data_IF_787301480831
#
_entry.id   IF_787301480831
#
_cell.length_a   1.000
_cell.length_b   1.000
_cell.length_c   1.000
_cell.angle_alpha   90.00
_cell.angle_beta   90.00
_cell.angle_gamma   90.00
#
_symmetry.space_group_name_H-M   'P 1'
#
loop_
_entity.id
_entity.type
_entity.pdbx_description
1 polymer ?
#
# COMPACT_ATOMS: atom_id res chain seq x y z
N UNK A 1 -15.88 -5.84 -9.35
CA UNK A 1 -15.95 -4.21 -8.99
C UNK A 1 -14.50 -4.28 -8.36
N UNK A 2 -13.98 -4.61 -7.45
CA UNK A 2 -13.00 -5.22 -6.64
C UNK A 2 -11.49 -4.99 -7.39
N UNK A 3 -11.21 -5.76 -8.22
CA UNK A 3 -10.44 -6.26 -9.27
C UNK A 3 -10.28 -4.94 -10.14
N UNK A 4 -11.23 -4.11 -10.96
CA UNK A 4 -11.10 -3.04 -11.36
C UNK A 4 -10.84 -1.68 -10.69
N UNK A 5 -10.91 -1.41 -9.25
CA UNK A 5 -10.94 -0.47 -8.57
C UNK A 5 -9.24 -0.97 -8.31
N UNK A 6 -9.02 -1.80 -7.88
CA UNK A 6 -7.03 -2.36 -7.82
C UNK A 6 -6.61 -1.64 -8.54
N UNK A 7 -7.01 -2.48 -10.33
CA UNK A 7 -5.98 -1.58 -11.22
C UNK A 7 -6.55 -0.31 -11.57
N UNK A 8 -7.49 0.06 -11.58
CA UNK A 8 -7.24 1.44 -11.29
C UNK A 8 -6.60 2.42 -10.37
N UNK A 9 -6.36 2.05 -9.33
CA UNK A 9 -5.44 2.24 -7.94
C UNK A 9 -3.80 2.01 -8.23
N UNK A 10 -3.67 1.31 -9.15
CA UNK A 10 -2.22 0.67 -9.57
C UNK A 10 -1.76 1.80 -10.37
N UNK A 11 -2.54 2.16 -11.76
CA UNK A 11 -2.71 3.20 -12.60
C UNK A 11 -2.34 4.69 -12.12
N UNK A 12 -2.72 4.87 -10.72
CA UNK A 12 -2.45 6.10 -10.11
C UNK A 12 -0.70 6.02 -9.57
N UNK A 13 -0.21 5.36 -9.59
CA UNK A 13 1.02 5.18 -8.71
C UNK A 13 2.29 6.11 -9.67
N UNK A 14 1.94 6.14 -11.17
CA UNK A 14 2.39 7.28 -11.70
C UNK A 14 2.39 8.88 -11.77
N UNK A 15 1.27 8.83 -11.05
CA UNK A 15 1.31 10.25 -10.53
C UNK A 15 2.09 10.74 -9.18
N UNK A 16 2.81 9.74 -8.65
CA UNK A 16 3.72 9.98 -7.42
C UNK A 16 4.70 10.79 -7.45
N UNK A 17 5.01 10.97 -8.53
CA UNK A 17 5.97 12.14 -8.95
C UNK A 17 5.81 13.64 -9.50
N UNK A 18 4.44 13.33 -9.34
CA UNK A 18 3.54 14.94 -9.11
C UNK A 18 3.05 15.33 -8.15
N UNK A 19 3.56 14.84 -6.79
CA UNK A 19 2.44 14.96 -5.57
C UNK A 19 1.86 14.48 -4.99
N UNK A 20 1.29 13.08 -6.21
CA UNK A 20 -0.33 12.73 -5.74
C UNK A 20 0.18 11.52 -4.26
N UNK A 21 -1.15 11.71 -3.58
CA UNK A 21 -0.98 11.03 -2.23
C UNK A 21 -1.96 10.18 -2.25
N UNK A 22 -2.14 8.96 -1.87
CA UNK A 22 -2.70 7.84 -1.69
C UNK A 22 -4.60 8.04 -0.64
N UNK A 23 -3.86 9.40 0.54
CA UNK A 23 -4.30 9.85 1.28
C UNK A 23 -5.98 10.82 0.59
N UNK A 24 -5.79 10.97 -0.43
CA UNK A 24 -6.75 11.71 -1.72
C UNK A 24 -7.53 10.80 -1.97
N UNK A 25 -7.69 9.50 -2.25
CA UNK A 25 -8.32 8.49 -2.32
C UNK A 25 -9.60 8.67 -0.88
N UNK A 26 -8.86 8.96 0.15
CA UNK A 26 -10.71 8.79 1.09
C UNK A 26 -10.85 10.49 0.81
N UNK A 27 -10.95 11.49 0.88
CA UNK A 27 -11.06 12.88 0.61
C UNK A 27 -12.24 12.54 -1.33
N UNK A 28 -11.92 11.98 -2.17
CA UNK A 28 -12.38 11.33 -2.93
C UNK A 28 -13.84 10.41 -2.63
N UNK A 29 -13.79 9.51 -1.70
CA UNK A 29 -14.53 8.41 -1.61
C UNK A 29 -15.87 9.26 -0.74
N UNK A 30 -15.20 10.18 0.14
CA UNK A 30 -16.58 11.63 0.81
C UNK A 30 -16.98 12.26 0.06
N UNK A 31 -16.29 12.60 -0.56
CA UNK A 31 -16.83 13.83 -1.92
C UNK A 31 -17.79 12.72 -2.69
N UNK A 32 -17.34 11.18 -3.00
CA UNK A 32 -18.24 10.42 -4.13
C UNK A 32 -19.65 10.38 -3.41
N UNK A 33 -19.65 10.13 -2.03
CA UNK A 33 -20.61 9.87 -1.21
C UNK A 33 -21.67 11.02 -0.84
N UNK A 34 -21.40 12.10 -0.70
CA UNK A 34 -22.07 13.21 -0.97
C UNK A 34 -22.62 14.09 -1.87
N UNK A 35 -21.91 13.75 -2.84
CA UNK A 35 -22.42 13.65 -4.18
C UNK A 35 -23.36 12.72 -4.62
N UNK A 36 -23.49 11.60 -4.33
CA UNK A 36 -24.39 10.71 -3.96
C UNK A 36 -25.80 10.50 -3.73
N UNK A 37 -25.37 11.51 -2.53
CA UNK A 37 -26.67 11.44 -1.23
C UNK A 37 -27.29 12.66 -1.70
N UNK A 38 -26.93 13.90 -2.13
CA UNK A 38 -27.01 14.75 -3.07
C UNK A 38 -28.32 14.32 -4.50
N UNK A 39 -27.84 13.65 -5.05
CA UNK A 39 -28.23 13.16 -6.23
C UNK A 39 -29.45 12.30 -6.41
N UNK A 40 -29.46 11.76 -4.70
CA UNK A 40 -30.59 10.80 -4.35
C UNK A 40 -31.90 11.75 -4.39
N UNK A 41 -31.84 12.89 -4.28
CA UNK A 41 -32.58 13.89 -4.38
C UNK A 41 -33.44 13.50 -3.20
N UNK A 42 -33.70 13.06 -2.03
CA UNK A 42 -34.34 12.34 -0.71
C UNK A 42 -35.34 11.42 -1.88
N UNK A 43 -35.19 10.91 -2.37
CA UNK A 43 -36.10 9.42 -3.33
C UNK A 43 -36.01 8.15 -2.04
N UNK A 44 -35.30 8.58 -1.38
CA UNK A 44 -34.96 7.15 -0.56
C UNK A 44 -34.93 8.13 1.17
N UNK A 45 -35.07 7.51 2.02
CA UNK A 45 -34.87 7.45 3.65
C UNK A 45 -33.23 8.09 3.83
N UNK A 46 -33.10 9.53 3.95
CA UNK A 46 -31.41 9.71 4.05
C UNK A 46 -30.17 8.80 4.44
N UNK A 47 -30.72 7.49 5.96
CA UNK A 47 -30.02 6.65 6.45
C UNK A 47 -29.65 5.58 5.73
N UNK A 48 -31.28 5.09 4.70
CA UNK A 48 -30.44 3.87 4.41
C UNK A 48 -29.45 4.56 2.99
N UNK A 49 -29.87 5.69 2.11
CA UNK A 49 -29.31 6.12 1.12
C UNK A 49 -27.54 6.28 1.82
N UNK A 50 -27.62 7.06 2.69
CA UNK A 50 -26.25 7.03 3.38
C UNK A 50 -25.32 5.74 3.26
N UNK A 51 -26.03 4.73 4.05
CA UNK A 51 -25.34 3.31 4.42
C UNK A 51 -25.28 2.33 3.19
N UNK A 52 -25.90 2.71 2.14
CA UNK A 52 -26.00 2.27 0.86
C UNK A 52 -24.22 2.51 0.57
N UNK A 53 -24.83 3.71 -0.14
CA UNK A 53 -23.49 4.74 -0.65
C UNK A 53 -22.16 4.48 0.07
N UNK A 54 -22.05 4.39 1.90
CA UNK A 54 -21.01 4.41 2.29
C UNK A 54 -20.66 3.08 1.93
N UNK A 55 -21.05 2.35 2.49
CA UNK A 55 -20.81 0.69 2.34
C UNK A 55 -19.60 0.46 1.19
N UNK A 56 -20.85 1.05 0.15
CA UNK A 56 -20.89 0.51 -1.01
C UNK A 56 -18.89 1.35 -1.73
N UNK A 57 -19.06 2.73 -1.63
CA UNK A 57 -17.97 3.49 -1.82
C UNK A 57 -16.76 3.16 -1.16
N UNK A 58 -16.93 2.92 0.22
CA UNK A 58 -15.92 2.75 1.12
C UNK A 58 -15.11 0.94 0.65
N UNK A 59 -16.01 0.38 0.18
CA UNK A 59 -15.15 -0.90 -0.64
C UNK A 59 -14.16 -0.98 -2.12
N UNK A 60 -14.82 0.18 -2.46
CA UNK A 60 -14.73 0.57 -3.73
C UNK A 60 -13.35 1.27 -3.71
N UNK A 61 -13.32 2.54 -3.09
CA UNK A 61 -12.15 3.20 -2.47
C UNK A 61 -10.64 2.70 -1.48
N UNK A 62 -11.38 1.39 -0.88
CA UNK A 62 -10.28 0.07 -0.41
C UNK A 62 -9.95 0.01 -1.19
N UNK A 63 -10.24 -1.22 -2.01
CA UNK A 63 -9.89 -1.62 -2.93
C UNK A 63 -8.70 -0.73 -4.18
N UNK A 64 -9.39 0.52 -4.16
CA UNK A 64 -8.42 1.19 -4.96
C UNK A 64 -6.70 1.24 -4.16
N UNK A 65 -7.42 1.77 -2.87
CA UNK A 65 -5.95 2.08 -2.03
C UNK A 65 -5.20 0.71 -1.94
N UNK A 66 -5.95 -0.43 -1.72
CA UNK A 66 -5.06 -1.71 -2.01
C UNK A 66 -4.24 -1.92 -3.37
N UNK A 67 -4.78 -1.51 -4.67
CA UNK A 67 -4.04 -1.74 -5.68
C UNK A 67 -3.08 -0.51 -5.94
N UNK A 68 -2.80 0.76 -5.16
CA UNK A 68 -2.02 1.78 -5.36
C UNK A 68 -0.96 1.20 -4.42
N UNK A 69 -1.20 0.53 -3.33
CA UNK A 69 -0.28 0.14 -2.11
C UNK A 69 0.86 -1.44 -3.14
N UNK A 70 0.04 -2.14 -3.42
CA UNK A 70 0.02 -3.15 -4.36
C UNK A 70 0.78 -3.12 -5.49
N UNK A 71 0.63 -2.13 -6.11
CA UNK A 71 1.58 -1.59 -7.51
C UNK A 71 3.23 -0.68 -6.83
N UNK A 72 2.73 -0.32 -5.94
CA UNK A 72 4.18 0.51 -5.16
C UNK A 72 4.97 -0.89 -4.69
N UNK A 73 4.64 -1.32 -4.09
CA UNK A 73 5.26 -2.94 -3.61
C UNK A 73 5.59 -3.47 -5.01
N UNK A 74 5.06 -3.83 -6.28
CA UNK A 74 5.31 -4.51 -7.32
C UNK A 74 6.91 -3.78 -8.12
N UNK A 75 6.17 -2.05 -7.69
CA UNK A 75 7.32 -1.59 -8.51
C UNK A 75 9.25 -1.86 -7.85
N UNK A 76 8.74 -1.96 -6.60
CA UNK A 76 10.46 -2.05 -5.80
C UNK A 76 10.56 -3.14 -5.61
N UNK A 77 9.64 -4.36 -6.15
CA UNK A 77 10.61 -5.46 -6.40
C UNK A 77 10.89 -5.73 -7.88
N UNK A 78 10.54 -5.12 -8.72
CA UNK A 78 11.02 -5.01 -10.16
C UNK A 78 12.35 -4.39 -10.16
N UNK A 79 12.55 -3.17 -9.12
CA UNK A 79 13.95 -2.55 -9.15
C UNK A 79 14.62 -3.41 -8.85
N UNK A 80 14.80 -4.06 -7.54
CA UNK A 80 15.72 -5.28 -7.13
C UNK A 80 15.91 -6.44 -7.63
N UNK A 81 15.07 -6.84 -8.86
CA UNK A 81 15.23 -8.07 -9.69
C UNK A 81 16.51 -8.10 -10.79
N UNK A 82 17.21 -6.90 -10.61
CA UNK A 82 17.80 -6.41 -11.98
C UNK A 82 19.27 -7.12 -11.62
N UNK A 83 19.78 -7.25 -10.06
CA UNK A 83 20.89 -7.61 -9.48
C UNK A 83 21.09 -9.31 -9.03
N UNK A 84 20.09 -10.20 -9.17
CA UNK A 84 20.18 -11.85 -8.85
C UNK A 84 20.29 -12.46 -9.85
N UNK A 85 21.59 -12.46 -10.72
CA UNK A 85 21.39 -13.42 -11.75
C UNK A 85 22.34 -13.61 -12.93
N UNK A 86 23.79 -12.79 -12.66
CA UNK A 86 24.74 -12.88 -13.33
C UNK A 86 25.78 -13.56 -12.88
N UNK A 87 25.25 -14.65 -13.04
CA UNK A 87 26.05 -15.86 -12.74
C UNK A 87 25.95 -17.18 -13.84
N UNK A 88 25.73 -16.36 -14.74
CA UNK A 88 26.07 -17.50 -16.38
C UNK A 88 28.02 -17.89 -16.71
N UNK A 89 28.12 -18.68 -15.37
CA UNK A 89 29.81 -19.66 -15.62
C UNK A 89 29.71 -19.65 -17.33
N UNK A 90 30.44 -18.96 -17.79
CA UNK A 90 31.36 -19.47 -19.30
C UNK A 90 31.71 -20.28 -19.03
N UNK A 91 30.77 -21.76 -19.41
CA UNK A 91 31.60 -22.73 -19.26
C UNK A 91 32.94 -22.94 -20.47
N UNK A 92 34.15 -22.17 -20.37
CA UNK A 92 34.82 -22.45 -21.41
C UNK A 92 35.42 -23.68 -20.83
N UNK A 93 35.07 -24.46 -22.19
CA UNK A 93 35.23 -26.09 -22.77
C UNK A 93 36.88 -25.96 -23.46
N UNK A 94 37.70 -26.03 -22.20
CA UNK A 94 39.46 -26.35 -22.82
C UNK A 94 39.52 -27.73 -22.68
N UNK A 95 39.82 -28.79 -23.17
CA UNK A 95 40.22 -30.28 -23.42
C UNK A 95 41.66 -30.05 -23.17
N UNK A 96 42.37 -30.15 -21.97
CA UNK A 96 43.66 -30.53 -22.21
C UNK A 96 43.88 -31.14 -20.75
N UNK A 97 43.77 -32.41 -20.27
CA UNK A 97 44.39 -33.20 -19.50
C UNK A 97 45.84 -33.60 -19.56
N UNK A 98 46.66 -33.18 -18.43
CA UNK A 98 48.00 -34.01 -17.77
C UNK A 98 47.73 -33.38 -16.58
N UNK A 99 48.46 -34.50 -15.01
CA UNK A 99 48.76 -34.56 -13.99
C UNK A 99 48.81 -33.45 -13.11
N UNK A 100 48.47 -34.13 -11.79
CA UNK A 100 48.98 -34.19 -10.50
C UNK A 100 48.91 -33.34 -9.38
N UNK A 101 48.31 -33.35 -8.52
CA UNK A 101 48.84 -33.27 -7.07
C UNK A 101 48.65 -31.88 -6.47
N UNK A 102 47.49 -31.04 -5.59
CA UNK A 102 47.82 -31.16 -4.30
C UNK A 102 46.78 -29.86 -3.77
N UNK A 103 46.68 -30.70 -2.64
CA UNK A 103 45.17 -30.27 -1.85
C UNK A 103 46.10 -29.49 -0.48
N UNK A 104 45.55 -28.59 -0.22
CA UNK A 104 45.00 -28.04 0.71
C UNK A 104 43.82 -27.12 1.55
N UNK A 105 43.17 -28.20 2.52
CA UNK A 105 42.46 -27.62 3.49
C UNK A 105 42.38 -26.12 3.84
N UNK A 106 41.38 -25.63 4.20
CA UNK A 106 41.12 -25.25 5.16
C UNK A 106 39.43 -24.14 5.12
N UNK A 107 38.57 -24.78 6.38
CA UNK A 107 37.46 -24.22 6.35
C UNK A 107 37.26 -22.79 7.82
N UNK A 108 36.77 -22.05 7.00
CA UNK A 108 36.27 -20.74 8.46
C UNK A 108 35.12 -20.43 7.69
N UNK A 109 33.68 -20.24 8.75
CA UNK A 109 32.42 -19.50 8.37
C UNK A 109 32.64 -18.29 9.44
N UNK A 110 32.42 -17.20 9.14
CA UNK A 110 32.07 -16.42 10.22
C UNK A 110 30.26 -16.17 10.71
N UNK A 111 30.27 -16.29 11.36
CA UNK A 111 29.73 -15.81 12.53
C UNK A 111 28.74 -14.51 12.92
N UNK A 112 27.52 -15.05 13.95
CA UNK A 112 26.70 -14.55 14.40
C UNK A 112 27.04 -13.02 14.58
N UNK A 113 26.49 -11.88 14.38
CA UNK A 113 26.22 -10.79 15.12
C UNK A 113 24.65 -10.52 14.89
N UNK A 114 24.19 -10.84 16.19
CA UNK A 114 22.61 -9.92 15.92
C UNK A 114 22.43 -8.57 16.62
N UNK A 115 21.42 -8.17 15.81
CA UNK A 115 21.07 -6.48 16.02
C UNK A 115 19.38 -6.07 15.66
N UNK A 116 19.34 -6.61 16.90
CA UNK A 116 17.56 -6.11 17.24
C UNK A 116 16.80 -4.65 16.79
N UNK A 117 16.15 -4.43 16.02
CA UNK A 117 15.94 -2.81 15.90
C UNK A 117 14.47 -2.74 15.85
N UNK A 118 13.81 -2.87 17.32
CA UNK A 118 12.47 -2.90 17.10
C UNK A 118 11.52 -1.31 16.71
N UNK A 119 10.54 -1.90 16.03
CA UNK A 119 9.76 -0.61 15.47
C UNK A 119 9.11 -0.49 16.74
N UNK A 120 9.44 1.18 17.22
CA UNK A 120 8.17 1.87 18.13
C UNK A 120 7.64 2.79 17.99
N UNK A 121 6.15 2.87 17.28
CA UNK A 121 5.09 3.94 17.14
C UNK A 121 4.43 4.27 17.83
N UNK A 122 4.96 5.57 18.90
CA UNK A 122 4.25 5.76 19.93
C UNK A 122 3.56 7.02 19.17
N UNK A 123 1.96 6.58 19.56
CA UNK A 123 0.85 7.15 18.97
C UNK A 123 0.36 7.70 20.32
N UNK A 124 0.78 9.19 20.66
CA UNK A 124 -0.04 9.90 21.55
C UNK A 124 -1.22 10.78 21.08
N UNK A 125 -2.36 10.63 21.84
CA UNK A 125 -3.59 11.36 21.52
C UNK A 125 -3.71 12.09 22.84
N UNK A 126 -3.32 13.19 23.03
CA UNK A 126 -4.06 13.67 24.42
C UNK A 126 -5.60 14.52 24.33
N UNK A 127 -6.51 13.72 25.40
CA UNK A 127 -8.21 13.86 25.25
C UNK A 127 -8.30 15.58 25.63
N UNK A 128 -9.77 15.67 25.16
CA UNK A 128 -10.27 16.79 25.38
C UNK A 128 -10.06 17.58 25.33
N UNK A 129 -10.81 18.37 24.06
CA UNK A 129 -11.77 19.65 24.44
C UNK A 129 -12.90 19.70 23.61
N UNK A 130 -14.16 20.49 24.84
CA UNK A 130 -15.52 20.48 25.11
C UNK A 130 -15.71 21.63 23.35
N UNK A 131 -17.15 20.66 23.05
CA UNK A 131 -17.91 21.87 22.37
C UNK A 131 -19.12 20.71 22.34
N UNK A 132 -20.28 20.77 23.47
CA UNK A 132 -21.52 21.18 23.86
C UNK A 132 -22.19 21.47 22.36
N UNK A 133 -23.15 20.23 21.84
CA UNK A 133 -24.47 20.41 21.27
C UNK A 133 -25.07 21.57 21.69
N UNK A 134 -25.75 22.51 21.27
CA UNK A 134 -26.68 23.68 21.55
C UNK A 134 -27.74 23.53 20.87
N UNK A 135 -29.00 22.79 21.26
CA UNK A 135 -30.45 22.72 20.56
C UNK A 135 -30.72 23.94 20.89
N UNK A 136 -31.93 24.76 19.86
CA UNK A 136 -32.34 26.00 19.78
C UNK A 136 -33.79 25.59 20.88
N UNK A 137 -33.53 27.11 21.63
CA UNK A 137 -34.79 26.91 22.33
C UNK A 137 -36.21 27.52 21.74
N UNK A 138 -37.32 26.77 21.16
CA UNK A 138 -38.40 27.16 21.53
C UNK A 138 -39.45 27.71 22.90
N UNK A 139 -39.41 29.15 22.73
CA UNK A 139 -40.13 29.62 23.57
C UNK A 139 -41.97 29.89 23.27
N UNK A 140 -42.54 29.65 23.14
CA UNK A 140 -44.40 29.66 23.56
C UNK A 140 -44.69 30.87 22.54
#
# INVERSE_FOLDING_TARGET
VQRLAEEFGGKHVKFRSLGFKPEFFGVYADATITECIFLDNAIHPAHQTLNAFSSFITMVYSSVRDGFYSEMRRMRRASNSFSTGSNSSYVRKTISGDINLDLPQRSASPGNESSESDFSAVIVIPANDDNLAKSPSNDV
#
